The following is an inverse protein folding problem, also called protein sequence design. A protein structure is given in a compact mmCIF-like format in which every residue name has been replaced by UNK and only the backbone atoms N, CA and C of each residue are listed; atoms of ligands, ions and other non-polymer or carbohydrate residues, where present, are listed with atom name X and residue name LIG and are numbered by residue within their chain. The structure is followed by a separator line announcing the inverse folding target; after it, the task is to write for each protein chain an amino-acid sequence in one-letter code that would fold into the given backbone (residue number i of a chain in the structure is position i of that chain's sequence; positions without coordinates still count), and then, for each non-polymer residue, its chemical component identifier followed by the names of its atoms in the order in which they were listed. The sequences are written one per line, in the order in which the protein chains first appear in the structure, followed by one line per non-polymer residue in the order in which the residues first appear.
data_IF_177462743410
#
_entry.id   IF_177462743410
#
_cell.length_a   1.000
_cell.length_b   1.000
_cell.length_c   1.000
_cell.angle_alpha   90.00
_cell.angle_beta   90.00
_cell.angle_gamma   90.00
#
_symmetry.space_group_name_H-M   'P 1'
#
loop_
_entity.id
_entity.type
_entity.pdbx_description
1 polymer ?
#
# COMPACT_ATOMS: atom_id res chain seq x y z
N UNK A 1 0.28 19.33 17.32
CA UNK A 1 -1.07 19.30 16.84
C UNK A 1 -1.17 17.74 16.51
N UNK A 2 -2.53 16.66 17.09
CA UNK A 2 -2.17 15.63 16.81
C UNK A 2 -3.62 15.61 16.01
N UNK A 3 -3.83 14.74 14.90
CA UNK A 3 -4.92 14.60 14.42
C UNK A 3 -5.98 13.42 14.56
N UNK A 4 -7.14 13.68 14.34
CA UNK A 4 -7.96 12.42 14.83
C UNK A 4 -7.84 11.07 13.71
N UNK A 5 -7.46 11.56 12.34
CA UNK A 5 -7.76 10.88 11.29
C UNK A 5 -6.83 10.86 10.81
N UNK A 6 -5.84 10.16 9.99
CA UNK A 6 -5.13 10.40 8.61
C UNK A 6 -5.54 10.02 7.51
N UNK A 7 -5.44 10.12 6.26
CA UNK A 7 -5.62 9.83 4.79
C UNK A 7 -4.64 9.76 4.19
N UNK A 8 -4.11 8.53 4.07
CA UNK A 8 -3.62 8.41 2.62
C UNK A 8 -4.41 8.04 1.18
N UNK A 9 -3.98 8.89 0.33
CA UNK A 9 -4.37 8.85 -0.87
C UNK A 9 -3.00 8.43 -2.15
N UNK A 10 -3.10 7.74 -3.18
CA UNK A 10 -2.02 7.82 -3.89
C UNK A 10 -2.06 6.65 -5.48
N UNK A 11 -1.21 6.64 -5.94
CA UNK A 11 -1.31 5.36 -6.77
C UNK A 11 -0.63 4.36 -6.77
N UNK A 12 -1.81 2.98 -6.95
CA UNK A 12 -0.54 1.56 -6.88
C UNK A 12 -0.72 0.78 -8.23
N UNK A 13 -0.21 -0.47 -8.26
CA UNK A 13 0.24 -1.41 -9.13
C UNK A 13 -0.46 -2.39 -8.52
N UNK A 14 -1.36 -2.73 -9.43
CA UNK A 14 -2.15 -4.09 -9.47
C UNK A 14 -1.35 -5.33 -9.23
N UNK A 15 -1.16 -6.25 -7.87
CA UNK A 15 -1.35 -7.84 -8.34
C UNK A 15 -2.06 -8.72 -8.40
N UNK A 16 -3.47 -8.13 -8.22
CA UNK A 16 -4.73 -9.31 -8.43
C UNK A 16 -4.98 -8.78 -9.79
N UNK A 17 -5.58 -9.78 -10.18
CA UNK A 17 -5.96 -9.64 -11.74
C UNK A 17 -7.39 -8.80 -11.66
N UNK A 18 -7.59 -7.81 -12.54
CA UNK A 18 -8.77 -7.10 -12.76
C UNK A 18 -9.08 -6.20 -11.37
N UNK A 19 -8.47 -5.72 -11.20
CA UNK A 19 -8.13 -4.57 -9.85
C UNK A 19 -7.99 -3.54 -10.79
N UNK A 20 -8.79 -2.04 -10.64
CA UNK A 20 -9.26 -0.89 -11.35
C UNK A 20 -10.03 0.26 -10.48
N UNK A 21 -9.49 1.13 -10.44
CA UNK A 21 -10.14 2.42 -10.60
C UNK A 21 -9.60 2.96 -8.54
N UNK A 22 -10.60 3.88 -8.09
CA UNK A 22 -10.14 3.76 -6.45
C UNK A 22 -10.61 2.35 -5.40
N UNK A 23 -9.43 2.06 -5.21
CA UNK A 23 -9.66 0.89 -4.21
C UNK A 23 -9.31 1.20 -2.29
N UNK A 24 -10.06 0.73 -1.53
CA UNK A 24 -9.60 0.70 -0.44
C UNK A 24 -8.72 -0.36 0.34
N UNK A 25 -7.62 0.34 1.36
CA UNK A 25 -6.35 -0.83 1.71
C UNK A 25 -6.92 -0.50 3.28
N UNK A 26 -6.99 -2.14 3.73
CA UNK A 26 -7.39 -1.63 5.11
C UNK A 26 -6.13 -2.90 5.73
N UNK A 27 -5.36 -3.58 5.01
CA UNK A 27 -4.39 -4.24 5.42
C UNK A 27 -3.28 -4.01 5.10
N UNK A 28 -2.09 -3.95 5.88
CA UNK A 28 -0.57 -3.48 5.17
C UNK A 28 0.43 -4.28 5.76
N UNK A 29 1.40 -4.38 4.73
CA UNK A 29 2.42 -5.32 4.95
C UNK A 29 4.29 -4.73 4.11
N UNK A 30 4.70 -4.34 4.93
CA UNK A 30 5.88 -4.29 4.19
C UNK A 30 6.72 -5.65 3.68
N UNK A 31 6.76 -5.11 2.08
CA UNK A 31 7.08 -6.17 0.77
C UNK A 31 8.46 -6.99 1.25
N UNK A 32 9.32 -5.83 0.73
CA UNK A 32 10.49 -5.53 0.82
C UNK A 32 11.45 -5.97 1.90
N UNK A 33 11.20 -6.18 2.88
CA UNK A 33 11.85 -6.27 4.25
C UNK A 33 11.96 -7.86 4.40
N UNK A 34 13.44 -8.54 3.77
CA UNK A 34 13.88 -9.65 3.77
C UNK A 34 15.51 -10.15 4.33
N UNK A 35 14.95 -10.91 5.93
CA UNK A 35 15.65 -11.12 6.68
C UNK A 35 16.48 -12.30 7.16
N UNK A 36 15.88 -13.22 6.10
CA UNK A 36 15.55 -14.54 6.49
C UNK A 36 16.63 -15.57 6.29
N UNK A 37 17.72 -14.72 5.59
CA UNK A 37 19.18 -15.33 5.94
C UNK A 37 19.73 -15.07 6.91
N UNK A 38 19.62 -13.95 7.75
CA UNK A 38 20.33 -13.69 9.39
C UNK A 38 19.52 -14.14 10.57
N UNK A 39 18.12 -14.32 9.95
CA UNK A 39 17.25 -14.48 11.59
C UNK A 39 16.10 -15.29 11.32
N UNK A 40 15.42 -16.33 11.45
CA UNK A 40 14.61 -17.42 11.77
C UNK A 40 12.71 -16.24 11.81
N UNK A 41 12.75 -15.46 10.54
CA UNK A 41 11.50 -14.39 10.46
C UNK A 41 10.88 -14.73 9.31
N UNK A 42 9.67 -14.41 8.39
CA UNK A 42 9.35 -14.34 7.52
C UNK A 42 9.60 -13.32 6.98
N UNK A 43 9.62 -13.37 5.39
CA UNK A 43 9.46 -12.09 4.55
C UNK A 43 8.15 -11.15 5.33
N UNK A 44 8.49 -9.88 5.06
CA UNK A 44 7.44 -8.73 5.47
C UNK A 44 7.72 -8.72 7.23
N UNK A 45 8.83 -9.24 7.81
CA UNK A 45 8.85 -9.27 9.35
C UNK A 45 10.33 -8.21 9.78
N UNK A 46 9.79 -7.14 10.26
CA UNK A 46 11.46 -6.24 10.72
C UNK A 46 11.59 -7.37 12.11
N UNK A 47 13.27 -7.11 12.58
CA UNK A 47 14.21 -7.65 13.18
C UNK A 47 13.49 -6.91 14.53
N UNK A 48 13.13 -7.28 15.83
CA UNK A 48 12.69 -6.88 16.80
C UNK A 48 12.00 -5.94 16.71
N UNK A 49 10.63 -6.01 16.38
CA UNK A 49 9.65 -5.20 15.54
C UNK A 49 8.59 -6.34 16.31
N UNK A 50 7.44 -5.87 17.10
CA UNK A 50 5.76 -6.33 17.34
C UNK A 50 5.05 -6.09 16.04
N UNK A 51 5.35 -5.21 15.41
CA UNK A 51 4.29 -4.69 14.46
C UNK A 51 4.58 -5.14 13.06
N UNK A 52 4.55 -6.39 12.23
CA UNK A 52 4.56 -6.54 11.27
C UNK A 52 3.65 -6.58 10.24
N UNK A 53 2.51 -6.50 10.48
CA UNK A 53 1.03 -6.65 9.87
C UNK A 53 0.39 -5.70 10.44
N UNK A 54 -0.31 -4.69 9.69
CA UNK A 54 -1.36 -4.08 10.32
C UNK A 54 -2.64 -4.24 9.52
N UNK A 55 -3.88 -4.72 10.04
CA UNK A 55 -5.26 -4.76 9.91
C UNK A 55 -6.27 -3.81 10.69
N UNK A 56 -7.22 -3.06 10.02
CA UNK A 56 -7.56 -2.17 10.18
C UNK A 56 -8.95 -2.55 10.13
N UNK A 57 -9.18 -3.41 9.26
CA UNK A 57 -10.46 -4.16 9.05
C UNK A 57 -10.03 -5.23 8.33
N UNK A 58 -11.23 -6.40 8.12
CA UNK A 58 -11.00 -7.67 7.10
C UNK A 58 -11.68 -7.17 5.79
N UNK A 59 -12.66 -6.09 5.51
CA UNK A 59 -13.06 -5.81 3.98
C UNK A 59 -11.85 -5.11 3.54
N UNK A 60 -12.04 -5.09 2.31
CA UNK A 60 -11.00 -3.93 1.64
C UNK A 60 -9.36 -4.74 1.01
N UNK A 61 -8.66 -3.88 0.69
CA UNK A 61 -7.54 -4.45 -0.24
C UNK A 61 -6.26 -4.85 0.93
N UNK A 62 -5.29 -5.67 0.40
CA UNK A 62 -3.92 -6.24 1.25
C UNK A 62 -2.52 -5.28 0.15
N UNK A 63 -2.39 -4.22 0.87
CA UNK A 63 -1.91 -3.51 0.36
C UNK A 63 0.03 -3.79 0.71
N UNK A 64 0.72 -4.05 0.06
CA UNK A 64 2.65 -4.69 0.06
C UNK A 64 3.05 -3.22 -0.04
N UNK A 65 3.40 -2.57 0.90
CA UNK A 65 4.15 -1.34 0.22
C UNK A 65 5.99 -1.53 0.86
N UNK A 66 7.01 -0.92 -0.05
CA UNK A 66 8.44 -1.43 -0.13
C UNK A 66 9.10 -0.33 -1.09
N UNK A 67 9.99 0.14 -0.88
CA UNK A 67 11.28 0.82 -1.80
C UNK A 67 11.58 0.98 -3.07
N UNK A 68 10.50 -0.48 -3.87
CA UNK A 68 11.11 -0.06 -5.42
C UNK A 68 9.99 -0.18 -5.97
N UNK A 69 10.26 0.49 -6.84
CA UNK A 69 8.78 0.53 -7.99
C UNK A 69 9.10 -1.52 -8.56
N UNK A 70 7.47 -1.83 -8.63
CA UNK A 70 6.93 -3.37 -8.93
C UNK A 70 6.80 -3.55 -10.80
N UNK A 71 7.62 -3.75 -11.31
CA UNK A 71 7.38 -4.74 -12.89
C UNK A 71 8.16 -5.94 -12.61
N UNK A 72 7.51 -6.45 -12.34
CA UNK A 72 7.84 -8.04 -12.23
C UNK A 72 6.93 -8.71 -11.09
N UNK A 73 6.88 -9.71 -11.37
CA UNK A 73 6.38 -10.74 -9.97
C UNK A 73 7.05 -10.77 -8.39
N UNK A 74 6.24 -10.95 -7.78
CA UNK A 74 7.07 -10.92 -6.21
C UNK A 74 6.52 -11.71 -5.24
N UNK A 75 7.28 -12.23 -4.43
CA UNK A 75 7.16 -13.22 -3.52
C UNK A 75 5.79 -13.19 -2.77
N UNK A 76 5.45 -12.11 -2.31
CA UNK A 76 4.70 -11.36 -1.02
C UNK A 76 3.49 -11.77 -2.25
N UNK A 77 2.34 -12.67 -1.16
CA UNK A 77 1.25 -12.71 -1.83
C UNK A 77 0.35 -11.25 -1.27
N UNK A 78 -0.01 -10.62 -2.15
CA UNK A 78 -0.92 -8.56 -2.00
C UNK A 78 -1.85 -8.68 -2.95
N UNK A 79 -2.61 -7.72 -2.28
CA UNK A 79 -4.10 -7.53 -3.73
C UNK A 79 -3.25 -6.17 -4.73
N UNK A 80 -2.34 -5.38 -3.92
CA UNK A 80 -1.33 -4.36 -4.80
C UNK A 80 -0.44 -4.14 -4.00
N UNK A 81 0.15 -2.94 -4.71
CA UNK A 81 1.79 -2.32 -4.32
C UNK A 81 1.67 -0.85 -4.48
N UNK A 82 2.38 -0.54 -3.18
CA UNK A 82 2.78 0.92 -3.38
C UNK A 82 4.19 1.25 -2.58
N UNK A 83 4.80 2.28 -2.08
CA UNK A 83 5.93 2.62 -1.63
C UNK A 83 6.16 3.31 -0.50
N UNK A 84 4.37 3.77 0.53
CA UNK A 84 4.05 4.29 1.22
C UNK A 84 3.44 3.97 2.45
N UNK A 85 2.31 3.24 2.49
CA UNK A 85 1.11 3.27 3.40
C UNK A 85 1.58 2.39 4.52
N UNK A 86 2.31 1.45 4.43
CA UNK A 86 2.69 0.28 5.38
C UNK A 86 3.40 1.24 6.36
N UNK A 87 4.02 2.29 5.96
CA UNK A 87 5.00 3.10 7.20
C UNK A 87 3.76 4.31 7.31
N UNK A 88 3.25 4.57 6.99
CA UNK A 88 1.93 5.53 7.32
C UNK A 88 1.27 4.97 8.55
N UNK A 89 0.58 3.74 7.94
CA UNK A 89 -0.40 2.76 8.61
C UNK A 89 0.37 2.80 10.27
N UNK A 90 1.99 2.56 10.10
CA UNK A 90 2.75 1.82 11.41
C UNK A 90 2.80 2.81 12.15
N UNK A 91 3.26 4.31 11.76
CA UNK A 91 2.79 5.60 12.50
C UNK A 91 1.60 5.71 13.04
N UNK A 92 0.59 5.81 12.60
CA UNK A 92 -0.41 6.15 13.05
C UNK A 92 -1.12 5.01 13.85
N UNK A 93 -0.80 3.76 13.94
CA UNK A 93 -1.04 2.78 14.93
C UNK A 93 -0.38 3.03 16.13
N UNK A 94 0.88 3.35 16.10
CA UNK A 94 1.96 3.99 17.43
C UNK A 94 1.46 4.68 18.02
N UNK A 95 0.51 5.92 17.60
CA UNK A 95 0.20 6.92 17.85
C UNK A 95 -0.95 6.89 17.97
N UNK A 96 -1.61 5.90 18.30
CA UNK A 96 -3.44 5.76 18.46
C UNK A 96 -4.12 6.77 17.21
N UNK A 97 -3.94 6.93 16.04
CA UNK A 97 -4.38 7.99 15.32
C UNK A 97 -5.20 6.91 14.09
N UNK A 98 -6.32 7.01 14.21
CA UNK A 98 -7.24 6.54 12.85
C UNK A 98 -6.25 6.79 11.37
N UNK A 99 -6.21 5.47 10.26
CA UNK A 99 -6.17 5.63 9.72
C UNK A 99 -6.61 4.84 8.09
N UNK A 100 -6.71 6.23 7.27
CA UNK A 100 -7.59 5.30 5.99
C UNK A 100 -6.06 5.14 5.11
N UNK A 101 -6.73 4.29 3.96
CA UNK A 101 -5.88 4.14 2.52
C UNK A 101 -6.53 3.97 1.29
N UNK A 102 -6.73 5.56 0.53
CA UNK A 102 -7.16 4.89 -0.82
C UNK A 102 -6.14 4.80 -1.88
N UNK A 103 -6.22 3.69 -2.66
CA UNK A 103 -5.45 3.89 -3.93
C UNK A 103 -6.20 3.55 -4.94
N UNK A 104 -5.24 4.81 -6.09
CA UNK A 104 -5.63 4.66 -7.65
C UNK A 104 -5.00 3.85 -8.02
N UNK A 105 -5.35 2.76 -8.84
CA UNK A 105 -4.81 1.65 -9.93
C UNK A 105 -4.21 2.34 -10.86
N UNK A 106 -2.86 2.45 -11.03
CA UNK A 106 -2.42 2.99 -12.07
C UNK A 106 -1.73 2.15 -13.22
N UNK A 107 -1.50 1.17 -12.93
CA UNK A 107 -0.78 -0.16 -13.51
C UNK A 107 -0.85 -1.62 -13.02
N UNK A 108 -0.69 -2.54 -13.69
CA UNK A 108 -0.60 -4.15 -13.25
C UNK A 108 0.74 -4.38 -12.50
N UNK A 109 1.86 -3.44 -12.26
CA UNK A 109 2.83 -4.12 -11.67
C UNK A 109 4.04 -5.01 -12.38
N UNK A 110 3.55 -5.03 -13.53
CA UNK A 110 4.38 -5.86 -14.79
C UNK A 110 5.06 -4.59 -14.93
N UNK A 111 5.83 -5.70 -16.91
CA UNK A 111 6.52 -5.20 -17.74
C UNK A 111 6.68 -3.01 -18.35
N UNK A 112 5.08 -3.76 -18.57
CA UNK A 112 4.77 -2.28 -19.21
C UNK A 112 4.23 -0.90 -17.77
N UNK A 113 4.47 -1.58 -16.46
CA UNK A 113 3.80 -0.70 -15.58
C UNK A 113 4.29 0.80 -15.58
N UNK A 114 5.84 1.41 -15.71
CA UNK A 114 6.48 2.45 -16.09
C UNK A 114 5.84 3.43 -16.78
N UNK A 115 5.60 3.50 -17.90
CA UNK A 115 4.36 3.52 -19.27
C UNK A 115 3.09 4.00 -18.74
N UNK A 116 2.17 2.69 -18.35
CA UNK A 116 1.12 2.60 -17.50
C UNK A 116 0.76 3.76 -16.25
N UNK A 117 1.86 3.62 -15.72
CA UNK A 117 1.91 4.69 -14.40
C UNK A 117 2.42 6.42 -15.00
N UNK A 118 2.81 6.55 -15.54
CA UNK A 118 3.59 7.67 -16.09
C UNK A 118 2.13 8.55 -16.97
N UNK A 119 1.08 7.70 -17.46
CA UNK A 119 -0.16 8.17 -18.12
C UNK A 119 -1.18 8.22 -17.29
N UNK A 120 -1.61 7.19 -16.16
CA UNK A 120 -2.52 7.27 -15.46
C UNK A 120 -2.06 7.90 -14.52
N UNK A 121 -0.96 8.30 -13.65
CA UNK A 121 -0.95 9.24 -12.55
C UNK A 121 -1.48 10.28 -12.74
N UNK A 122 -1.83 11.29 -13.41
CA UNK A 122 -2.51 12.48 -13.39
C UNK A 122 -4.29 12.12 -13.50
N UNK A 123 -4.70 10.95 -13.72
CA UNK A 123 -6.24 10.95 -13.71
C UNK A 123 -6.41 10.46 -12.55
N UNK A 124 -5.20 9.44 -12.24
CA UNK A 124 -5.62 9.05 -10.28
C UNK A 124 -5.27 10.51 -9.91
N UNK A 125 -4.98 11.63 -9.83
CA UNK A 125 -5.06 13.14 -9.45
C UNK A 125 -6.53 13.75 -9.79
N UNK A 126 -6.46 13.71 -10.24
CA UNK A 126 -8.12 14.36 -10.85
C UNK A 126 -9.20 13.29 -10.37
N UNK A 127 -9.42 12.05 -9.71
CA UNK A 127 -9.75 11.02 -9.61
C UNK A 127 -10.40 11.29 -7.67
N UNK A 128 -9.37 11.90 -7.26
CA UNK A 128 -8.92 12.03 -5.83
C UNK A 128 -9.75 13.32 -5.54
N UNK A 129 -9.42 14.54 -6.29
CA UNK A 129 -10.42 16.12 -6.26
C UNK A 129 -11.84 15.33 -5.92
N UNK A 130 -12.36 14.55 -6.38
CA UNK A 130 -13.53 13.97 -6.58
C UNK A 130 -13.80 13.37 -4.62
N UNK A 131 -13.20 12.52 -4.77
CA UNK A 131 -13.10 11.40 -3.74
C UNK A 131 -13.06 12.52 -2.05
N UNK A 132 -12.16 13.56 -2.28
CA UNK A 132 -12.15 13.92 -1.20
C UNK A 132 -13.05 14.72 -0.71
N UNK A 133 -14.28 14.95 -1.53
CA UNK A 133 -15.49 15.84 -0.79
C UNK A 133 -16.00 14.52 -0.02
N UNK A 134 -15.77 13.13 -0.37
CA UNK A 134 -16.48 12.16 0.80
C UNK A 134 -16.09 12.50 2.28
N UNK A 135 -14.57 12.72 2.39
CA UNK A 135 -14.27 12.76 3.73
C UNK A 135 -14.62 14.06 4.60
#
# INVERSE_FOLDING_TARGET
FKPSEVINYGTAGAIKKGLTGIVECTKFYQRDMDVRSLLDLKLGETPFDNINEIINSDDGYLCGSGDSFVNKQIEMKVDLVDMEAYALAKVCILEGIKFRCFKYISDNADSDASSDWIENCKKGAELFQIKIKDF
#
